data_IF_308048069810
#
_entry.id   IF_308048069810
#
_cell.length_a   1.000
_cell.length_b   1.000
_cell.length_c   1.000
_cell.angle_alpha   90.00
_cell.angle_beta   90.00
_cell.angle_gamma   90.00
#
_symmetry.space_group_name_H-M   'P 1'
#
loop_
_entity.id
_entity.type
_entity.pdbx_description
1 polymer ?
#
# COMPACT_ATOMS: atom_id res chain seq x y z
N UNK A 1 -15.65 -7.50 9.97
CA UNK A 1 -16.26 -6.70 9.08
C UNK A 1 -14.73 -6.30 8.24
N UNK A 2 -14.30 -6.39 7.15
CA UNK A 2 -12.85 -6.18 6.15
C UNK A 2 -13.02 -4.55 6.18
N UNK A 3 -12.10 -3.74 5.79
CA UNK A 3 -12.40 -2.34 5.72
C UNK A 3 -11.60 -2.39 4.36
N UNK A 4 -11.98 -2.06 3.36
CA UNK A 4 -11.17 -2.12 2.03
C UNK A 4 -10.74 -0.88 1.40
N UNK A 5 -9.66 -0.39 1.60
CA UNK A 5 -9.09 0.80 0.61
C UNK A 5 -8.26 0.55 -0.87
N UNK A 6 -8.98 1.24 -1.66
CA UNK A 6 -8.51 0.75 -3.17
C UNK A 6 -7.77 2.27 -3.70
N UNK A 7 -6.61 2.07 -4.40
CA UNK A 7 -6.36 3.05 -5.37
C UNK A 7 -6.41 2.43 -6.74
N UNK A 8 -6.92 3.44 -7.30
CA UNK A 8 -7.34 3.46 -9.02
C UNK A 8 -6.56 4.11 -9.32
N UNK A 9 -5.77 3.62 -10.60
CA UNK A 9 -5.37 4.02 -12.04
C UNK A 9 -5.89 3.80 -13.35
N UNK A 10 -4.71 3.92 -14.44
CA UNK A 10 -4.55 3.36 -15.95
C UNK A 10 -4.49 1.36 -15.95
N UNK A 11 -6.11 1.26 -16.08
CA UNK A 11 -6.71 0.09 -15.79
C UNK A 11 -6.08 -0.79 -14.74
N UNK A 12 -5.21 -0.07 -13.53
CA UNK A 12 -4.92 -0.73 -12.75
C UNK A 12 -5.48 -0.16 -11.22
N UNK A 13 -5.44 -1.55 -9.93
CA UNK A 13 -5.93 -1.33 -8.84
C UNK A 13 -4.66 -1.68 -7.55
N UNK A 14 -4.70 -1.02 -7.32
CA UNK A 14 -3.99 -1.08 -5.11
C UNK A 14 -5.01 -1.39 -4.82
N UNK A 15 -5.37 -3.06 -3.91
CA UNK A 15 -6.61 -3.06 -2.96
C UNK A 15 -6.14 -3.51 -1.84
N UNK A 16 -6.08 -3.09 -0.59
CA UNK A 16 -5.60 -3.12 0.35
C UNK A 16 -7.01 -3.64 1.31
N UNK A 17 -6.92 -5.01 1.85
CA UNK A 17 -8.25 -5.83 2.80
C UNK A 17 -7.33 -5.36 4.07
N UNK A 18 -8.01 -4.61 5.10
CA UNK A 18 -7.86 -5.23 6.59
C UNK A 18 -8.34 -5.45 7.86
N UNK A 19 -8.06 -6.51 7.71
CA UNK A 19 -8.85 -8.01 8.27
C UNK A 19 -8.63 -7.43 9.90
N UNK A 20 -10.04 -7.62 10.30
CA UNK A 20 -10.06 -6.73 11.71
C UNK A 20 -9.19 -8.35 12.66
N UNK A 21 -8.48 -8.58 13.23
CA UNK A 21 -8.16 -9.30 13.40
C UNK A 21 -6.45 -8.75 14.32
N UNK A 22 -6.62 -9.12 15.66
CA UNK A 22 -5.50 -8.47 16.42
C UNK A 22 -5.31 -10.00 16.67
N UNK A 23 -3.96 -10.01 16.50
CA UNK A 23 -2.53 -10.92 16.35
C UNK A 23 -2.18 -10.79 17.47
N UNK A 24 -2.75 -11.84 18.60
CA UNK A 24 -1.77 -12.32 19.59
C UNK A 24 -1.82 -11.06 21.09
N UNK A 25 -0.85 -10.87 22.30
CA UNK A 25 -1.11 -9.69 22.93
C UNK A 25 -0.21 -8.87 22.58
N UNK A 26 -0.07 -8.54 21.73
CA UNK A 26 0.97 -7.42 20.90
C UNK A 26 0.07 -6.72 19.73
N UNK A 27 -0.81 -6.11 20.55
CA UNK A 27 -1.66 -5.23 19.37
C UNK A 27 -0.41 -4.21 18.56
N UNK A 28 0.45 -4.45 18.28
CA UNK A 28 0.81 -3.67 17.11
C UNK A 28 1.94 -4.42 15.74
N UNK A 29 0.92 -5.36 15.52
CA UNK A 29 1.06 -6.07 14.29
C UNK A 29 -0.15 -6.48 13.67
N UNK A 30 -0.24 -6.35 12.45
CA UNK A 30 -1.72 -6.39 11.37
C UNK A 30 -1.57 -7.17 9.94
N UNK A 31 -2.07 -8.11 9.64
CA UNK A 31 -1.85 -9.08 8.99
C UNK A 31 -2.75 -7.87 7.70
N UNK A 32 -2.32 -7.48 6.64
CA UNK A 32 -3.04 -7.10 5.74
C UNK A 32 -3.56 -8.60 4.67
N UNK A 33 -4.60 -8.19 3.53
CA UNK A 33 -4.10 -8.75 2.42
C UNK A 33 -4.23 -7.49 1.09
N UNK A 34 -3.21 -7.21 0.30
CA UNK A 34 -2.92 -6.72 -0.77
C UNK A 34 -3.03 -7.60 -1.63
N UNK A 35 -3.91 -7.10 -2.57
CA UNK A 35 -4.29 -7.28 -4.00
C UNK A 35 -3.86 -6.17 -4.92
N UNK A 36 -2.97 -6.17 -5.70
CA UNK A 36 -2.42 -6.04 -7.25
C UNK A 36 -3.72 -6.53 -8.70
N UNK A 37 -4.35 -5.83 -8.90
CA UNK A 37 -4.68 -5.64 -10.25
C UNK A 37 -4.21 -4.70 -11.37
N UNK A 38 -3.79 -5.41 -12.90
CA UNK A 38 -3.44 -4.58 -14.04
C UNK A 38 -3.76 -5.45 -15.02
N UNK A 39 -5.11 -4.83 -15.85
CA UNK A 39 -5.75 -5.84 -16.65
C UNK A 39 -6.52 -6.95 -16.11
N UNK A 40 -5.93 -7.74 -16.62
CA UNK A 40 -6.82 -9.32 -16.20
C UNK A 40 -5.71 -9.95 -15.37
N UNK A 41 -4.53 -9.38 -15.06
CA UNK A 41 -3.57 -9.80 -14.34
C UNK A 41 -4.13 -9.26 -12.35
N UNK A 42 -3.52 -10.59 -11.71
CA UNK A 42 -4.23 -10.31 -10.13
C UNK A 42 -2.83 -11.10 -9.74
N UNK A 43 -2.54 -10.27 -8.52
CA UNK A 43 -1.80 -10.58 -7.91
C UNK A 43 -2.08 -10.31 -6.47
N UNK A 44 -2.17 -11.35 -5.11
CA UNK A 44 -2.46 -11.31 -4.36
C UNK A 44 -1.03 -11.85 -2.98
N UNK A 45 -1.08 -10.74 -2.26
CA UNK A 45 0.20 -11.14 -1.01
C UNK A 45 -0.80 -10.91 0.57
N UNK A 46 -0.28 -11.59 1.66
CA UNK A 46 -0.54 -11.37 2.45
C UNK A 46 0.58 -11.17 3.59
N UNK A 47 1.16 -10.11 3.45
CA UNK A 47 1.86 -9.62 4.36
C UNK A 47 1.48 -9.43 5.83
N UNK A 48 2.83 -9.69 7.07
CA UNK A 48 2.19 -8.90 8.42
C UNK A 48 3.14 -7.25 8.35
N UNK A 49 2.22 -6.33 8.63
CA UNK A 49 3.27 -5.11 8.88
C UNK A 49 2.94 -4.64 10.46
N UNK A 50 3.73 -4.15 10.88
CA UNK A 50 3.97 -3.53 11.85
C UNK A 50 3.39 -2.36 12.23
N UNK A 51 2.28 -1.69 13.12
CA UNK A 51 1.75 -0.54 12.93
C UNK A 51 2.90 0.87 12.41
N UNK A 52 4.29 0.87 12.47
CA UNK A 52 5.00 1.30 12.28
C UNK A 52 5.39 1.75 11.03
N UNK A 53 4.82 0.70 10.16
CA UNK A 53 4.59 0.25 8.59
C UNK A 53 3.96 0.82 7.99
N UNK A 54 2.75 0.72 8.49
CA UNK A 54 1.68 1.62 8.03
C UNK A 54 1.58 3.24 7.77
N UNK A 55 2.07 3.35 9.04
CA UNK A 55 2.97 4.98 9.76
C UNK A 55 3.60 5.33 8.42
N UNK A 56 4.62 5.07 8.00
CA UNK A 56 5.93 4.84 7.20
C UNK A 56 5.31 5.17 5.77
N UNK A 57 4.23 4.06 5.57
CA UNK A 57 3.57 4.12 4.29
C UNK A 57 2.29 5.31 4.14
N UNK A 58 1.56 5.46 4.95
CA UNK A 58 1.02 6.53 5.22
C UNK A 58 1.95 8.52 4.76
N UNK A 59 3.28 8.34 5.52
CA UNK A 59 3.92 9.16 5.20
C UNK A 59 4.61 9.04 3.91
N UNK A 60 4.74 8.32 3.44
CA UNK A 60 5.64 8.12 1.59
C UNK A 60 4.24 8.62 0.93
N UNK A 61 2.88 8.14 1.08
CA UNK A 61 1.97 8.76 0.59
C UNK A 61 1.89 9.88 0.22
N UNK A 62 1.56 10.77 1.80
CA UNK A 62 1.74 11.80 1.59
C UNK A 62 2.59 12.73 1.52
N UNK A 63 3.88 12.26 1.06
CA UNK A 63 4.75 12.76 0.40
C UNK A 63 4.48 13.10 -0.79
N UNK A 64 4.29 11.67 -1.87
CA UNK A 64 4.33 11.85 -3.10
C UNK A 64 3.10 12.45 -3.50
N UNK A 65 1.99 12.72 -2.84
CA UNK A 65 1.51 14.13 -2.85
C UNK A 65 2.06 16.01 -2.83
N UNK A 66 3.13 16.16 -2.37
CA UNK A 66 4.10 17.61 -2.02
C UNK A 66 5.43 17.07 -2.87
N UNK A 67 6.11 15.67 -3.06
CA UNK A 67 7.22 15.81 -4.01
C UNK A 67 7.26 15.31 -4.95
N UNK A 68 8.49 15.60 -5.91
CA UNK A 68 8.28 14.45 -7.32
C UNK A 68 8.80 13.21 -6.99
N UNK A 69 9.15 12.78 -6.07
CA UNK A 69 9.49 11.09 -5.71
C UNK A 69 9.14 10.95 -4.09
N UNK A 70 8.55 9.41 -3.92
CA UNK A 70 8.82 9.21 -2.97
C UNK A 70 8.69 7.60 -2.57
N UNK A 71 8.99 6.92 -1.65
CA UNK A 71 9.73 5.49 -1.71
C UNK A 71 8.77 5.29 0.24
N UNK A 72 8.67 4.09 -0.20
CA UNK A 72 8.06 2.92 0.75
C UNK A 72 8.67 1.56 0.20
N UNK A 73 9.04 1.31 1.64
CA UNK A 73 9.60 -0.47 2.22
C UNK A 73 9.38 -0.69 3.54
N UNK A 74 8.32 -1.95 2.71
CA UNK A 74 8.24 -2.68 4.88
C UNK A 74 9.57 -2.70 5.13
N UNK A 75 9.20 -3.17 6.86
CA UNK A 75 10.67 -4.23 7.25
C UNK A 75 10.93 -5.03 7.29
N UNK A 76 9.84 -6.20 6.59
CA UNK A 76 10.69 -7.50 5.93
C UNK A 76 10.49 -7.46 4.50
N UNK A 77 10.54 -6.53 3.59
CA UNK A 77 11.66 -6.10 2.50
C UNK A 77 10.19 -7.18 1.64
N UNK A 78 9.32 -7.18 2.06
CA UNK A 78 8.23 -8.14 1.01
C UNK A 78 7.56 -7.22 -0.10
N UNK A 79 7.59 -5.52 0.78
CA UNK A 79 7.07 -4.68 -0.77
C UNK A 79 7.76 -3.18 -0.75
N UNK A 80 8.22 -3.24 -1.84
CA UNK A 80 8.61 -2.17 -2.20
C UNK A 80 7.80 -0.78 -2.59
N UNK A 81 7.46 0.22 -2.67
CA UNK A 81 6.67 1.10 -3.66
C UNK A 81 7.70 2.47 -3.81
N UNK A 82 6.98 2.89 -5.15
CA UNK A 82 7.79 4.41 -5.37
C UNK A 82 6.71 4.71 -6.09
N UNK A 83 6.74 6.20 -5.43
CA UNK A 83 5.61 7.49 -6.63
C UNK A 83 6.51 8.20 -6.87
N UNK A 84 6.23 8.59 -8.35
CA UNK A 84 7.13 9.17 -9.41
C UNK A 84 5.65 10.68 -9.76
N UNK A 85 5.88 11.70 -9.09
CA UNK A 85 5.28 12.24 -9.62
C UNK A 85 5.38 13.58 -11.29
N UNK A 86 4.73 13.13 -11.63
CA UNK A 86 5.12 14.13 -13.34
C UNK A 86 4.37 15.64 -13.14
N UNK A 87 5.20 16.47 -14.16
CA UNK A 87 5.02 17.88 -13.91
C UNK A 87 3.33 18.07 -14.27
N UNK A 88 2.61 16.93 -15.07
CA UNK A 88 1.57 16.89 -15.32
C UNK A 88 0.28 16.60 -14.61
N UNK A 89 0.63 16.40 -13.31
CA UNK A 89 -0.06 15.86 -11.96
C UNK A 89 -0.23 14.67 -12.26
N UNK A 90 -0.30 13.96 -12.83
CA UNK A 90 -0.16 12.32 -12.93
C UNK A 90 0.87 11.70 -12.35
N UNK A 91 0.59 10.49 -11.40
CA UNK A 91 1.58 9.68 -10.25
C UNK A 91 1.79 8.61 -10.95
N UNK A 92 2.93 8.30 -10.88
CA UNK A 92 3.35 6.91 -11.44
C UNK A 92 3.77 6.30 -10.40
N UNK A 93 2.93 4.91 -10.56
CA UNK A 93 3.29 3.83 -8.89
C UNK A 93 4.12 2.47 -9.83
N UNK A 94 4.83 2.79 -9.19
CA UNK A 94 6.24 1.33 -9.41
C UNK A 94 6.71 0.91 -8.30
N UNK A 95 5.89 -0.50 -8.34
CA UNK A 95 6.01 -1.26 -7.26
C UNK A 95 6.56 -2.82 -7.21
N UNK A 96 7.17 -3.10 -5.92
CA UNK A 96 8.06 -4.83 -6.59
C UNK A 96 7.41 -5.55 -5.09
N UNK A 97 6.95 -6.77 -5.09
CA UNK A 97 5.97 -7.65 -4.49
C UNK A 97 6.74 -9.07 -4.23
N UNK A 98 7.71 -9.53 -3.20
CA UNK A 98 8.28 -10.69 -2.93
C UNK A 98 7.36 -11.99 -2.15
N UNK A 99 7.29 -12.61 -2.86
CA UNK A 99 6.53 -13.73 -2.08
C UNK A 99 7.72 -14.31 -0.86
N UNK A 100 7.57 -14.55 0.59
CA UNK A 100 8.43 -14.87 1.60
C UNK A 100 8.42 -16.40 1.38
N UNK A 101 7.13 -17.17 0.91
CA UNK A 101 6.97 -18.67 1.16
C UNK A 101 8.21 -19.20 -0.58
N UNK A 102 8.93 -18.43 -1.48
CA UNK A 102 9.08 -18.76 -2.65
C UNK A 102 9.95 -17.84 -3.18
N UNK A 103 11.34 -17.50 -2.21
CA UNK A 103 12.19 -16.21 -2.55
C UNK A 103 12.90 -15.74 -3.66
N UNK A 104 12.13 -16.66 -5.18
CA UNK A 104 12.55 -16.45 -6.33
C UNK A 104 11.21 -16.06 -7.16
N UNK A 105 10.07 -16.01 -6.46
CA UNK A 105 8.66 -15.67 -7.46
C UNK A 105 8.83 -14.04 -6.96
N UNK A 106 9.15 -12.66 -7.81
CA UNK A 106 8.52 -11.48 -7.32
C UNK A 106 7.83 -11.05 -8.74
N UNK A 107 6.86 -9.80 -8.18
CA UNK A 107 5.42 -9.22 -9.09
C UNK A 107 5.98 -8.04 -9.19
N UNK A 108 6.31 -7.63 -10.00
CA UNK A 108 7.02 -6.06 -10.50
C UNK A 108 5.95 -5.91 -11.37
N UNK A 109 5.46 -4.13 -10.77
CA UNK A 109 4.26 -3.35 -11.31
C UNK A 109 4.71 -1.75 -11.87
N UNK A 110 4.14 -1.61 -13.02
CA UNK A 110 4.34 -0.09 -12.86
C UNK A 110 2.83 0.62 -13.53
N UNK A 111 1.80 1.34 -12.84
CA UNK A 111 0.49 2.08 -13.60
C UNK A 111 0.81 3.51 -13.33
N UNK A 112 -0.11 4.21 -13.55
CA UNK A 112 -0.12 5.63 -13.62
C UNK A 112 -1.64 5.96 -12.84
N UNK A 113 -1.58 6.96 -11.29
CA UNK A 113 -2.79 7.58 -10.84
C UNK A 113 -2.71 8.27 -11.02
N UNK A 114 -4.28 9.53 -10.71
CA UNK A 114 -3.89 10.39 -10.37
C UNK A 114 -4.21 11.06 -8.89
N UNK A 115 -3.84 12.52 -8.60
CA UNK A 115 -3.40 12.92 -7.14
C UNK A 115 -5.14 13.19 -6.47
N UNK A 116 -5.92 13.14 -6.84
CA UNK A 116 -7.32 13.13 -6.40
C UNK A 116 -7.30 11.49 -5.81
N UNK A 117 -6.85 10.44 -6.47
CA UNK A 117 -7.30 9.26 -6.45
C UNK A 117 -6.34 8.64 -5.01
N UNK A 118 -4.90 9.59 -5.30
CA UNK A 118 -3.83 9.50 -3.83
C UNK A 118 -4.36 9.94 -3.21
N UNK A 119 -5.22 11.06 -3.47
CA UNK A 119 -5.32 11.74 -1.89
C UNK A 119 -6.48 11.27 -1.23
N UNK A 120 -7.44 10.77 -1.94
CA UNK A 120 -8.35 9.81 -1.22
C UNK A 120 -8.17 8.28 -0.51
N UNK A 121 -7.17 7.64 -1.32
CA UNK A 121 -6.61 6.45 -0.97
C UNK A 121 -5.34 6.87 0.40
N UNK A 122 -5.32 7.75 0.60
CA UNK A 122 -4.42 8.11 2.13
C UNK A 122 -5.18 8.66 2.53
N UNK A 123 -6.46 9.26 2.54
CA UNK A 123 -7.49 9.70 3.79
C UNK A 123 -8.16 8.21 4.43
N UNK A 124 -8.85 7.52 3.92
CA UNK A 124 -8.61 6.33 3.89
C UNK A 124 -7.55 5.57 4.87
N UNK A 125 -6.71 5.20 4.41
CA UNK A 125 -5.31 4.77 5.39
C UNK A 125 -4.87 5.37 6.43
N UNK A 126 -5.11 6.74 6.75
CA UNK A 126 -4.97 7.59 7.63
C UNK A 126 -6.18 7.15 8.61
N UNK A 127 -7.49 7.42 8.40
CA UNK A 127 -8.55 6.88 8.76
C UNK A 127 -8.44 5.52 9.81
N UNK A 128 -7.91 5.06 8.78
CA UNK A 128 -7.16 3.49 9.24
C UNK A 128 -6.38 3.50 10.50
N UNK A 129 -5.28 3.97 9.99
CA UNK A 129 -4.26 4.11 11.58
C UNK A 129 -4.77 4.93 12.98
N UNK A 130 -6.27 6.03 12.35
CA UNK A 130 -6.34 6.71 14.07
C UNK A 130 -7.35 5.31 14.94
N UNK A 131 -8.09 4.91 14.28
CA UNK A 131 -8.50 3.82 14.81
C UNK A 131 -7.89 2.72 15.21
N UNK A 132 -6.85 2.66 14.88
CA UNK A 132 -5.38 1.24 15.53
C UNK A 132 -4.85 1.93 16.59
N UNK A 133 -5.09 3.43 16.71
CA UNK A 133 -3.81 4.11 17.74
C UNK A 133 -4.69 4.49 19.27
N UNK A 134 -6.36 4.01 18.95
CA UNK A 134 -6.93 4.19 20.14
C UNK A 134 -7.75 2.89 20.98
N UNK A 135 -7.30 1.71 20.25
CA UNK A 135 -7.46 0.50 20.30
C UNK A 135 -6.77 -0.63 21.23
#
# INVERSE_FOLDING_TARGET
MFEQVCLNGDGASIIIDFPYEKHGDDKKWVNLNICIKIGEFIGKIFPMFHLSDLELFEKALRSALSSTRAKFENMEDDIKLEFVTSSQGAIQIIGAIKYLSNAQASLAFDFFTDHEALKSFLASISKLLSRHKND
#
